data_IF_683847378665
#
_entry.id   IF_683847378665
#
_cell.length_a   1.000
_cell.length_b   1.000
_cell.length_c   1.000
_cell.angle_alpha   90.00
_cell.angle_beta   90.00
_cell.angle_gamma   90.00
#
_symmetry.space_group_name_H-M   'P 1'
#
loop_
_entity.id
_entity.type
_entity.pdbx_description
1 polymer ?
#
# COMPACT_ATOMS: atom_id res chain seq x y z
N UNK A 1 -32.88 13.75 -12.88
CA UNK A 1 -31.44 13.00 -13.37
C UNK A 1 -30.86 13.12 -14.84
N UNK A 2 -30.59 14.50 -14.98
CA UNK A 2 -29.91 14.64 -16.57
C UNK A 2 -28.86 13.56 -16.99
N UNK A 3 -29.54 12.67 -17.95
CA UNK A 3 -28.01 12.81 -18.60
C UNK A 3 -27.01 13.49 -19.79
N UNK A 4 -26.06 13.98 -18.90
CA UNK A 4 -25.41 14.84 -19.45
C UNK A 4 -24.98 13.81 -21.12
N UNK A 5 -25.62 14.31 -21.90
CA UNK A 5 -25.03 13.81 -23.45
C UNK A 5 -24.29 14.85 -23.80
N UNK A 6 -22.64 14.88 -24.00
CA UNK A 6 -21.45 15.73 -24.22
C UNK A 6 -22.68 16.03 -26.22
N UNK A 7 -22.42 17.61 -26.25
CA UNK A 7 -22.44 17.55 -27.94
C UNK A 7 -21.43 17.63 -29.11
N UNK A 8 -20.49 17.27 -28.39
CA UNK A 8 -19.49 16.53 -29.32
C UNK A 8 -18.16 15.74 -28.69
N UNK A 9 -17.48 15.33 -29.47
CA UNK A 9 -16.90 14.08 -29.13
C UNK A 9 -15.22 15.07 -28.69
N UNK A 10 -15.11 15.88 -29.05
CA UNK A 10 -13.91 16.88 -28.40
C UNK A 10 -14.31 17.22 -26.59
N UNK A 11 -15.31 17.93 -27.10
CA UNK A 11 -15.75 18.07 -25.50
C UNK A 11 -16.04 16.77 -24.31
N UNK A 12 -16.44 15.94 -25.24
CA UNK A 12 -15.76 14.58 -24.10
C UNK A 12 -14.42 14.40 -23.84
N UNK A 13 -13.35 14.06 -24.84
CA UNK A 13 -12.30 13.84 -24.61
C UNK A 13 -11.73 14.96 -23.71
N UNK A 14 -12.00 16.14 -23.85
CA UNK A 14 -11.34 17.18 -22.87
C UNK A 14 -11.73 17.36 -21.56
N UNK A 15 -13.53 17.05 -21.28
CA UNK A 15 -13.70 16.92 -19.88
C UNK A 15 -12.54 15.39 -19.11
N UNK A 16 -12.63 14.35 -20.23
CA UNK A 16 -12.33 13.54 -19.87
C UNK A 16 -10.68 13.44 -19.40
N UNK A 17 -10.10 14.13 -20.71
CA UNK A 17 -8.63 14.58 -19.84
C UNK A 17 -8.60 15.23 -18.63
N UNK A 18 -9.02 16.38 -18.60
CA UNK A 18 -9.20 16.92 -17.08
C UNK A 18 -9.43 16.14 -15.97
N UNK A 19 -10.45 15.37 -15.86
CA UNK A 19 -10.91 14.48 -15.09
C UNK A 19 -10.04 12.90 -14.69
N UNK A 20 -9.36 12.51 -16.04
CA UNK A 20 -8.25 11.74 -15.62
C UNK A 20 -7.05 12.67 -15.41
N UNK A 21 -6.96 13.27 -15.36
CA UNK A 21 -5.38 13.93 -14.77
C UNK A 21 -5.47 14.62 -13.44
N UNK A 22 -6.76 14.98 -12.93
CA UNK A 22 -7.26 14.95 -11.69
C UNK A 22 -6.94 13.90 -10.80
N UNK A 23 -7.80 12.60 -11.42
CA UNK A 23 -8.07 11.52 -10.59
C UNK A 23 -6.40 10.73 -10.40
N UNK A 24 -5.39 11.15 -11.76
CA UNK A 24 -4.24 10.62 -11.34
C UNK A 24 -3.47 11.07 -10.53
N UNK A 25 -3.44 13.03 -10.73
CA UNK A 25 -2.59 13.56 -9.60
C UNK A 25 -3.32 13.05 -8.42
N UNK A 26 -4.47 12.82 -7.99
CA UNK A 26 -5.15 12.42 -6.68
C UNK A 26 -4.81 11.17 -6.51
N UNK A 27 -4.17 10.50 -7.22
CA UNK A 27 -4.11 8.64 -7.18
C UNK A 27 -2.30 8.55 -6.31
N UNK A 28 -1.65 9.19 -7.69
CA UNK A 28 -0.55 9.18 -7.89
C UNK A 28 0.09 10.37 -6.38
N UNK A 29 -0.49 10.93 -5.73
CA UNK A 29 -0.24 12.39 -5.09
C UNK A 29 1.47 11.71 -4.05
N UNK A 30 2.30 12.45 -4.16
CA UNK A 30 3.25 12.38 -3.17
C UNK A 30 2.73 12.17 -1.63
N UNK A 31 2.00 13.05 -1.41
CA UNK A 31 1.39 13.07 -0.28
C UNK A 31 0.50 11.83 0.36
N UNK A 32 0.46 11.08 -0.31
CA UNK A 32 -0.64 9.89 -0.32
C UNK A 32 0.65 8.84 -0.09
N UNK A 33 2.20 8.76 -0.39
CA UNK A 33 2.95 8.02 -0.14
C UNK A 33 3.60 8.70 0.96
N UNK A 34 4.02 10.16 1.71
CA UNK A 34 4.08 9.99 2.62
C UNK A 34 3.00 9.90 3.99
N UNK A 35 1.75 9.72 3.65
CA UNK A 35 0.69 9.06 4.26
C UNK A 35 0.83 7.79 5.18
N UNK A 36 1.50 7.22 3.99
CA UNK A 36 1.51 5.55 3.97
C UNK A 36 2.41 5.62 4.85
N UNK A 37 3.52 5.71 4.58
CA UNK A 37 5.28 5.53 5.66
C UNK A 37 4.82 6.49 6.78
N UNK A 38 4.23 7.68 6.86
CA UNK A 38 3.76 8.07 8.24
C UNK A 38 2.92 6.77 9.32
N UNK A 39 1.76 6.48 8.44
CA UNK A 39 1.10 5.23 9.27
C UNK A 39 1.61 4.32 9.13
N UNK A 40 2.88 3.73 8.41
CA UNK A 40 3.80 2.69 8.77
C UNK A 40 4.42 3.29 10.09
N UNK A 41 5.32 4.05 9.75
CA UNK A 41 6.10 5.10 10.81
C UNK A 41 5.34 4.51 12.56
N UNK A 42 4.05 5.26 12.96
CA UNK A 42 3.17 4.94 13.38
C UNK A 42 2.72 3.97 14.23
N UNK A 43 2.53 2.88 13.31
CA UNK A 43 2.55 1.33 13.31
C UNK A 43 4.05 0.89 13.91
N UNK A 44 4.73 0.88 13.48
CA UNK A 44 6.16 0.56 13.96
C UNK A 44 6.59 1.30 15.21
N UNK A 45 6.43 2.48 15.62
CA UNK A 45 6.56 2.97 16.60
C UNK A 45 5.78 2.34 18.14
N UNK A 46 4.37 2.07 17.34
CA UNK A 46 3.36 1.52 18.81
C UNK A 46 3.92 -0.05 19.04
N UNK A 47 4.77 -0.85 17.84
CA UNK A 47 5.31 -2.22 17.84
C UNK A 47 6.13 -1.97 18.62
N UNK A 48 7.43 -0.81 18.55
CA UNK A 48 8.63 -0.80 19.16
C UNK A 48 8.13 -0.34 20.81
N UNK A 49 7.20 0.31 21.18
CA UNK A 49 6.78 0.04 22.35
C UNK A 49 6.38 -0.77 23.04
N UNK A 50 5.45 -1.89 22.31
CA UNK A 50 5.05 -3.60 22.53
C UNK A 50 6.13 -4.24 23.01
N UNK A 51 7.42 -4.18 22.30
CA UNK A 51 8.45 -5.17 22.14
C UNK A 51 9.30 -4.69 23.02
N UNK A 52 9.55 -3.25 23.35
CA UNK A 52 10.01 -2.62 24.87
C UNK A 52 9.37 -3.49 25.94
N UNK A 53 8.22 -3.38 26.28
CA UNK A 53 7.51 -3.74 27.01
C UNK A 53 7.24 -5.34 27.55
N UNK A 54 7.38 -5.96 26.12
CA UNK A 54 7.91 -7.85 26.60
C UNK A 54 9.11 -7.49 27.30
N UNK A 55 9.59 -7.28 26.65
CA UNK A 55 11.55 -7.43 27.14
C UNK A 55 11.51 -7.04 28.37
N UNK A 56 10.63 -5.38 28.99
CA UNK A 56 10.82 -5.17 30.85
C UNK A 56 9.96 -6.28 31.53
N UNK A 57 9.03 -6.72 30.76
CA UNK A 57 8.39 -8.21 31.73
C UNK A 57 9.22 -8.99 31.42
N UNK A 58 10.20 -9.39 30.81
CA UNK A 58 11.45 -10.51 30.82
C UNK A 58 12.29 -10.41 31.69
N UNK A 59 12.82 -8.86 32.08
CA UNK A 59 13.61 -8.65 32.76
C UNK A 59 13.56 -8.38 34.33
N UNK A 60 12.51 -7.92 34.40
CA UNK A 60 12.29 -7.40 35.60
C UNK A 60 11.01 -8.01 36.01
N UNK A 61 11.13 -8.70 37.67
CA UNK A 61 9.61 -9.57 38.76
C UNK A 61 9.31 -8.82 39.83
N UNK A 62 9.92 -6.76 39.47
CA UNK A 62 8.49 -6.20 40.62
C UNK A 62 8.09 -4.99 40.02
N UNK A 63 7.04 -4.60 40.75
CA UNK A 63 5.60 -4.47 40.59
C UNK A 63 5.64 -3.26 39.97
N UNK A 64 7.00 -1.85 39.70
CA UNK A 64 7.34 -1.08 39.27
C UNK A 64 7.18 -0.91 37.39
N UNK A 65 8.25 -2.43 37.09
CA UNK A 65 8.22 -2.94 35.97
C UNK A 65 7.35 -3.03 35.54
N UNK A 66 6.47 -3.93 35.97
CA UNK A 66 4.92 -4.30 35.93
C UNK A 66 4.49 -3.19 35.37
N UNK A 67 3.74 -2.64 36.08
CA UNK A 67 3.30 -1.60 35.74
C UNK A 67 3.50 -0.36 34.43
N UNK A 68 5.38 -0.33 34.38
CA UNK A 68 5.86 0.73 33.31
C UNK A 68 5.62 -0.46 31.72
N UNK A 69 5.53 -1.43 32.00
CA UNK A 69 5.42 -2.57 30.94
C UNK A 69 3.66 -2.37 30.56
N UNK A 70 2.71 -2.58 31.31
CA UNK A 70 1.37 -2.26 30.94
C UNK A 70 0.94 -0.95 29.79
N UNK A 71 1.74 -0.03 30.79
CA UNK A 71 1.32 1.62 30.13
C UNK A 71 1.93 1.37 28.67
N UNK A 72 3.81 0.86 28.28
CA UNK A 72 3.88 1.03 27.10
C UNK A 72 3.12 0.32 26.24
N UNK A 73 2.49 -0.98 27.10
CA UNK A 73 1.83 -1.92 25.92
C UNK A 73 0.44 -0.85 25.56
N UNK A 74 -0.09 -1.02 26.78
CA UNK A 74 -1.44 0.50 26.54
C UNK A 74 -1.07 1.28 25.57
N UNK A 75 -0.33 2.13 25.18
CA UNK A 75 0.48 3.04 24.38
C UNK A 75 0.60 2.79 22.87
N UNK A 76 1.38 1.55 22.78
CA UNK A 76 1.80 0.63 21.72
C UNK A 76 0.34 0.33 20.65
N UNK A 77 -0.54 -0.10 21.68
CA UNK A 77 -2.02 -0.63 20.95
C UNK A 77 -2.21 0.48 20.41
N UNK A 78 -2.59 1.50 21.15
CA UNK A 78 -3.16 2.97 20.91
C UNK A 78 -2.53 3.96 20.03
N UNK A 79 -1.45 3.07 19.18
CA UNK A 79 -0.70 3.79 17.61
C UNK A 79 -1.12 2.41 16.98
N UNK A 80 -0.97 1.77 17.04
CA UNK A 80 -0.96 0.69 15.70
C UNK A 80 -2.61 0.47 15.93
N UNK A 81 -3.75 0.99 16.62
CA UNK A 81 -4.82 0.43 16.29
C UNK A 81 -5.08 1.99 15.00
N UNK A 82 -5.44 2.98 15.44
CA UNK A 82 -5.74 3.61 14.34
C UNK A 82 -4.62 3.64 13.36
N UNK A 83 -3.56 3.51 13.15
CA UNK A 83 -2.62 3.45 12.11
C UNK A 83 -3.30 2.02 11.06
N UNK A 84 -3.39 1.00 11.71
CA UNK A 84 -4.26 0.05 10.72
C UNK A 84 -5.67 0.81 9.81
N UNK A 85 -6.39 1.22 10.97
CA UNK A 85 -7.79 1.87 10.49
C UNK A 85 -7.72 2.18 9.32
N UNK A 86 -6.56 3.39 9.91
CA UNK A 86 -6.31 4.80 8.43
C UNK A 86 -6.27 3.98 7.59
N UNK A 87 -5.30 3.15 7.27
CA UNK A 87 -4.51 2.36 6.04
C UNK A 87 -5.98 1.69 5.57
N UNK A 88 -6.38 0.58 6.48
CA UNK A 88 -7.94 0.06 5.44
C UNK A 88 -8.84 1.37 5.08
N UNK A 89 -9.40 2.20 5.80
CA UNK A 89 -9.93 2.87 5.20
C UNK A 89 -8.98 3.33 3.66
N UNK A 90 -7.88 4.22 3.65
CA UNK A 90 -7.06 4.40 2.63
C UNK A 90 -7.46 3.85 1.64
N UNK A 91 -7.22 2.49 1.99
CA UNK A 91 -7.12 1.21 0.88
C UNK A 91 -8.57 1.21 0.25
N UNK A 92 -9.39 1.45 0.92
CA UNK A 92 -10.94 1.30 0.70
C UNK A 92 -11.53 2.34 -0.28
N UNK A 93 -11.01 4.14 0.12
CA UNK A 93 -10.96 4.93 -0.92
C UNK A 93 -10.43 4.57 -2.69
N UNK A 94 -9.22 3.72 -2.12
CA UNK A 94 -8.37 3.52 -3.77
C UNK A 94 -8.91 2.62 -4.66
N UNK A 95 -9.84 1.74 -3.99
CA UNK A 95 -10.67 1.11 -4.97
C UNK A 95 -11.49 1.80 -5.24
N UNK A 96 -12.27 2.69 -4.51
CA UNK A 96 -12.95 3.60 -5.28
C UNK A 96 -12.55 4.73 -6.32
N UNK A 97 -11.79 4.88 -6.38
CA UNK A 97 -10.51 5.78 -6.72
C UNK A 97 -10.81 5.23 -8.61
N UNK A 98 -10.30 4.03 -8.44
CA UNK A 98 -9.67 2.76 -9.33
C UNK A 98 -10.91 2.74 -10.09
N UNK A 99 -12.55 2.59 -9.49
CA UNK A 99 -13.16 2.42 -10.24
C UNK A 99 -13.49 3.02 -11.27
N UNK A 100 -13.66 4.63 -11.01
CA UNK A 100 -13.71 5.76 -11.55
C UNK A 100 -12.55 5.95 -12.77
N UNK A 101 -11.41 5.76 -12.62
CA UNK A 101 -10.35 5.73 -13.43
C UNK A 101 -10.57 4.47 -14.63
N UNK A 102 -10.93 3.18 -14.17
CA UNK A 102 -11.28 2.41 -15.27
C UNK A 102 -12.27 2.87 -15.80
N UNK A 103 -13.78 3.53 -15.05
CA UNK A 103 -14.91 3.87 -16.06
C UNK A 103 -14.35 4.62 -16.89
N UNK A 104 -13.88 6.02 -16.71
CA UNK A 104 -13.14 6.82 -17.20
C UNK A 104 -12.64 7.12 -18.50
N UNK A 105 -11.17 6.13 -18.16
CA UNK A 105 -10.66 5.48 -19.03
C UNK A 105 -11.29 4.27 -20.36
N UNK A 106 -12.33 3.74 -20.24
CA UNK A 106 -12.77 2.70 -21.39
C UNK A 106 -13.51 3.55 -21.83
N UNK A 107 -13.87 5.10 -21.89
CA UNK A 107 -14.83 5.76 -22.83
C UNK A 107 -14.64 5.69 -24.14
N UNK A 108 -13.25 6.24 -24.30
CA UNK A 108 -12.64 6.51 -25.68
C UNK A 108 -11.45 6.90 -25.45
N UNK A 109 -10.20 6.86 -26.57
CA UNK A 109 -8.49 6.77 -26.54
C UNK A 109 -8.33 8.19 -27.07
N UNK A 110 -7.38 8.92 -26.66
CA UNK A 110 -6.54 10.11 -26.82
C UNK A 110 -5.04 10.00 -26.95
N UNK A 111 -4.40 9.28 -27.60
CA UNK A 111 -3.27 8.86 -26.98
C UNK A 111 -1.93 10.29 -27.39
N UNK A 112 -2.31 11.55 -27.22
CA UNK A 112 -1.47 12.47 -27.23
C UNK A 112 -1.79 13.06 -25.98
N UNK A 113 -3.09 13.26 -25.65
CA UNK A 113 -3.15 14.15 -24.69
C UNK A 113 -2.93 13.00 -23.22
N UNK A 114 -3.04 11.46 -23.22
CA UNK A 114 -2.94 10.71 -22.49
C UNK A 114 -1.11 10.46 -22.22
N UNK A 115 -0.39 10.90 -22.71
CA UNK A 115 0.90 10.81 -22.74
C UNK A 115 1.60 11.44 -21.38
N UNK A 116 1.20 12.32 -21.63
CA UNK A 116 1.18 13.18 -19.68
C UNK A 116 0.81 12.51 -18.29
N UNK A 117 0.06 11.97 -18.60
CA UNK A 117 -0.64 10.87 -17.84
C UNK A 117 0.23 9.64 -16.96
N UNK A 118 1.30 9.79 -17.80
CA UNK A 118 2.20 8.52 -17.65
C UNK A 118 3.12 8.24 -16.73
N UNK A 119 3.09 9.63 -16.05
CA UNK A 119 4.36 9.99 -14.87
C UNK A 119 5.34 8.74 -14.30
N UNK A 120 6.25 8.36 -15.60
CA UNK A 120 7.09 7.36 -15.21
C UNK A 120 7.50 7.18 -13.91
N UNK A 121 8.49 8.66 -13.87
CA UNK A 121 9.69 8.76 -12.88
C UNK A 121 8.84 8.76 -10.89
N UNK A 122 7.99 9.16 -11.18
CA UNK A 122 7.48 9.08 -9.91
C UNK A 122 6.50 7.77 -9.72
N UNK A 123 6.21 7.00 -10.23
CA UNK A 123 5.70 5.09 -10.35
C UNK A 123 6.95 4.69 -9.84
N UNK A 124 8.22 5.05 -10.65
CA UNK A 124 9.12 4.28 -10.32
C UNK A 124 10.41 4.49 -8.92
N UNK A 125 10.05 5.68 -8.27
CA UNK A 125 10.60 6.47 -7.30
C UNK A 125 9.73 5.07 -6.39
N UNK A 126 8.03 5.47 -6.65
CA UNK A 126 7.59 4.78 -5.31
C UNK A 126 7.66 3.43 -5.47
N UNK A 127 8.34 2.75 -6.68
CA UNK A 127 8.71 1.11 -7.04
C UNK A 127 9.53 0.98 -5.89
N UNK A 128 10.42 1.50 -6.20
CA UNK A 128 12.02 1.44 -5.49
C UNK A 128 11.87 1.64 -4.03
N UNK A 129 11.53 2.73 -3.75
CA UNK A 129 11.62 2.58 -1.87
C UNK A 129 10.39 1.82 -1.18
N UNK A 130 9.66 1.49 -1.79
CA UNK A 130 7.98 -0.11 -1.74
C UNK A 130 8.89 -1.11 -1.49
N UNK A 131 9.72 -1.31 -2.87
CA UNK A 131 10.47 -2.36 -2.75
C UNK A 131 11.81 -2.45 -1.48
N UNK A 132 12.52 -1.33 -1.81
CA UNK A 132 13.39 -1.12 -0.08
C UNK A 132 12.73 -1.65 0.87
N UNK A 133 11.52 -1.07 1.30
CA UNK A 133 10.87 -1.09 2.81
C UNK A 133 10.65 -2.71 2.72
N UNK A 134 9.97 -3.04 1.59
CA UNK A 134 9.56 -4.72 1.45
C UNK A 134 10.65 -5.62 1.68
N UNK A 135 11.60 -5.77 0.96
CA UNK A 135 12.97 -6.15 1.08
C UNK A 135 13.85 -6.49 2.59
N UNK A 136 13.78 -5.17 3.09
CA UNK A 136 14.23 -4.76 4.70
C UNK A 136 13.45 -5.66 5.73
N UNK A 137 12.10 -5.59 5.08
CA UNK A 137 10.97 -6.20 6.43
C UNK A 137 11.59 -7.46 5.89
N UNK A 138 11.32 -8.37 4.92
CA UNK A 138 11.78 -9.76 4.92
C UNK A 138 13.03 -9.90 5.44
N UNK A 139 13.97 -9.57 5.40
CA UNK A 139 15.54 -9.15 5.91
C UNK A 139 14.94 -9.31 7.59
N UNK A 140 14.65 -8.26 8.03
CA UNK A 140 14.37 -8.57 9.27
C UNK A 140 13.61 -9.56 9.80
N UNK A 141 12.36 -9.93 9.32
CA UNK A 141 11.64 -11.01 9.55
C UNK A 141 12.59 -12.36 9.32
N UNK A 142 13.74 -12.74 8.08
CA UNK A 142 13.99 -13.91 8.37
C UNK A 142 15.56 -14.07 8.31
N UNK A 143 16.25 -13.17 7.61
CA UNK A 143 17.66 -13.01 7.67
C UNK A 143 18.67 -13.00 9.33
N UNK A 144 17.74 -11.85 10.20
CA UNK A 144 18.04 -11.67 11.58
C UNK A 144 18.02 -13.20 12.68
N UNK A 145 17.11 -13.90 12.20
CA UNK A 145 16.62 -15.08 13.37
C UNK A 145 17.52 -16.50 12.58
N UNK A 146 17.74 -15.88 11.66
CA UNK A 146 18.92 -17.22 10.64
C UNK A 146 20.56 -17.13 11.36
N UNK A 147 20.74 -15.65 11.65
CA UNK A 147 21.81 -15.40 11.84
C UNK A 147 22.37 -15.84 13.09
N UNK A 148 21.87 -16.91 14.24
CA UNK A 148 21.92 -16.74 15.08
C UNK A 148 22.16 -15.85 16.22
N UNK A 149 21.80 -14.37 16.22
CA UNK A 149 21.81 -13.27 16.86
C UNK A 149 20.67 -13.31 17.79
N UNK A 150 19.89 -14.11 17.53
CA UNK A 150 18.70 -14.15 18.47
C UNK A 150 18.80 -15.60 19.36
N UNK A 151 20.12 -16.33 19.16
CA UNK A 151 20.16 -17.33 19.95
C UNK A 151 21.02 -17.03 21.23
N UNK A 152 19.27 -17.35 22.34
CA UNK A 152 20.17 -17.05 23.90
C UNK A 152 19.75 -15.27 24.25
N UNK A 153 18.67 -15.00 23.21
CA UNK A 153 18.00 -13.65 23.64
C UNK A 153 16.75 -13.57 24.10
N UNK A 154 16.24 -12.59 24.57
CA UNK A 154 14.77 -12.83 25.45
C UNK A 154 14.36 -12.80 24.36
N UNK A 155 12.53 -13.49 24.72
CA UNK A 155 11.73 -13.70 23.59
C UNK A 155 11.06 -12.39 22.95
N UNK A 156 10.79 -11.26 24.22
CA UNK A 156 10.81 -9.94 23.34
C UNK A 156 11.30 -9.10 22.43
N UNK A 157 12.40 -9.23 22.42
CA UNK A 157 13.93 -9.50 21.48
C UNK A 157 13.42 -10.00 19.70
N UNK A 158 12.93 -11.26 20.39
CA UNK A 158 12.51 -11.80 18.60
C UNK A 158 10.84 -11.50 18.48
N UNK A 159 9.83 -11.47 19.03
CA UNK A 159 8.55 -10.42 18.61
C UNK A 159 9.02 -8.98 18.75
N UNK A 160 9.53 -8.30 18.71
CA UNK A 160 10.22 -6.94 18.26
C UNK A 160 10.79 -6.91 17.44
N UNK A 161 11.71 -7.47 16.51
CA UNK A 161 12.66 -7.93 15.35
C UNK A 161 11.59 -7.81 14.02
N UNK A 162 10.72 -9.20 14.89
CA UNK A 162 9.57 -10.12 13.86
C UNK A 162 8.30 -8.96 13.38
N UNK A 163 7.83 -8.36 14.42
CA UNK A 163 6.94 -7.30 14.11
C UNK A 163 7.04 -5.46 13.34
N UNK A 164 8.51 -5.46 13.72
CA UNK A 164 8.89 -4.27 12.87
C UNK A 164 9.07 -5.01 11.52
N UNK A 165 9.69 -6.10 10.83
CA UNK A 165 9.98 -6.57 9.70
C UNK A 165 8.64 -6.90 9.22
N UNK A 166 7.40 -7.30 9.46
CA UNK A 166 6.57 -7.82 9.11
C UNK A 166 5.56 -6.04 8.36
N UNK A 167 5.56 -5.17 9.66
CA UNK A 167 4.81 -3.70 9.25
C UNK A 167 6.01 -3.38 8.07
N UNK A 168 7.30 -3.37 8.14
CA UNK A 168 8.02 -2.73 7.09
C UNK A 168 7.73 -3.86 5.80
N UNK A 169 7.31 -4.78 6.08
CA UNK A 169 6.64 -5.46 4.94
C UNK A 169 5.14 -5.49 4.50
N UNK A 170 4.54 -5.67 5.17
CA UNK A 170 3.14 -5.06 4.76
C UNK A 170 3.19 -3.70 4.07
N UNK A 171 3.73 -2.46 4.07
CA UNK A 171 3.73 -1.51 4.58
C UNK A 171 4.25 -1.15 2.91
N UNK A 172 5.57 -1.83 2.61
CA UNK A 172 6.49 -2.05 1.57
C UNK A 172 5.35 -2.55 0.68
N UNK A 173 4.68 -4.15 0.59
CA UNK A 173 3.95 -4.90 -0.12
C UNK A 173 2.54 -3.77 -0.44
N UNK A 174 2.19 -3.26 -0.35
CA UNK A 174 0.86 -2.16 -0.09
C UNK A 174 1.27 -1.46 -1.24
N UNK A 175 2.64 -0.63 -1.10
CA UNK A 175 3.06 0.38 -1.65
C UNK A 175 3.41 -0.55 -3.34
N UNK A 176 4.12 -1.55 -3.24
CA UNK A 176 4.39 -2.71 -4.59
C UNK A 176 2.88 -2.32 -5.33
N UNK A 177 2.22 -2.94 -4.56
CA UNK A 177 1.08 -3.24 -5.19
C UNK A 177 0.10 -2.26 -5.96
N UNK A 178 0.14 -1.12 -5.13
CA UNK A 178 -0.09 0.53 -6.15
C UNK A 178 0.62 0.61 -7.31
N UNK A 179 1.82 0.38 -7.14
CA UNK A 179 2.66 0.86 -8.37
C UNK A 179 2.59 -0.19 -9.52
N UNK A 180 2.30 -0.93 -9.23
CA UNK A 180 2.32 -2.11 -10.14
C UNK A 180 0.91 -2.08 -10.85
N UNK A 181 0.02 -2.04 -9.85
CA UNK A 181 -1.45 -1.63 -10.49
C UNK A 181 -1.83 -0.09 -11.25
N UNK A 182 -1.15 0.84 -11.02
CA UNK A 182 -1.05 2.07 -11.67
C UNK A 182 -0.38 1.79 -13.08
N UNK A 183 0.82 0.97 -13.36
CA UNK A 183 1.55 0.40 -14.30
C UNK A 183 0.73 -0.31 -15.35
N UNK A 184 0.23 -1.33 -15.04
CA UNK A 184 -0.49 -2.17 -15.38
C UNK A 184 -2.13 -1.05 -15.91
N UNK A 185 -2.67 -0.50 -15.34
CA UNK A 185 -3.15 0.66 -15.95
C UNK A 185 -3.09 1.35 -17.24
N UNK A 186 -1.89 1.84 -17.05
CA UNK A 186 -0.69 2.81 -17.89
C UNK A 186 -1.18 1.88 -19.06
N UNK A 187 -0.55 0.72 -19.06
CA UNK A 187 -0.25 -0.29 -20.09
C UNK A 187 -1.56 -0.37 -21.00
N UNK A 188 -2.60 -0.83 -20.18
CA UNK A 188 -4.04 -1.48 -20.98
C UNK A 188 -4.69 -0.16 -21.28
N UNK A 189 -4.65 0.89 -20.75
CA UNK A 189 -5.80 1.79 -21.40
C UNK A 189 -5.54 3.05 -21.62
N UNK A 190 -3.88 3.27 -21.45
CA UNK A 190 -2.73 4.30 -22.20
C UNK A 190 -2.28 3.55 -23.32
N UNK A 191 -1.70 2.53 -23.04
CA UNK A 191 -0.95 1.79 -24.50
C UNK A 191 -1.87 0.85 -25.17
N UNK A 192 -3.00 0.33 -24.76
CA UNK A 192 -3.71 -0.03 -25.41
C UNK A 192 -2.86 -1.58 -25.70
N UNK A 193 -2.54 -2.35 -24.72
CA UNK A 193 -1.79 -3.81 -24.65
C UNK A 193 -3.15 -4.31 -24.67
N UNK A 194 -3.35 -5.44 -25.40
CA UNK A 194 -4.43 -6.48 -25.19
C UNK A 194 -4.33 -6.95 -23.55
N UNK A 195 -5.90 -7.07 -22.90
CA UNK A 195 -6.01 -7.60 -21.80
C UNK A 195 -5.19 -9.03 -21.58
N UNK A 196 -4.39 -9.15 -20.58
CA UNK A 196 -3.66 -10.33 -20.74
C UNK A 196 -4.70 -11.44 -20.51
N UNK A 197 -4.78 -12.35 -21.74
CA UNK A 197 -5.96 -13.35 -21.88
C UNK A 197 -5.95 -13.99 -20.44
N UNK A 198 -7.13 -14.41 -19.56
CA UNK A 198 -7.18 -14.67 -18.62
C UNK A 198 -6.65 -16.56 -18.64
N UNK A 199 -5.75 -16.92 -18.13
CA UNK A 199 -5.14 -17.83 -18.24
C UNK A 199 -6.30 -19.21 -18.11
N UNK A 200 -7.44 -19.04 -17.26
CA UNK A 200 -8.37 -19.70 -17.06
C UNK A 200 -9.56 -19.30 -18.00
N UNK A 201 -9.53 -19.57 -19.32
CA UNK A 201 -11.03 -19.78 -19.86
C UNK A 201 -11.44 -21.09 -19.54
N UNK A 202 -12.74 -20.61 -18.52
CA UNK A 202 -13.76 -21.44 -18.07
C UNK A 202 -14.53 -21.79 -19.56
N UNK A 203 -13.49 -22.98 -20.32
CA UNK A 203 -14.44 -23.35 -21.58
C UNK A 203 -15.93 -23.78 -21.05
N UNK A 204 -17.30 -23.44 -21.16
CA UNK A 204 -18.54 -23.52 -21.22
C UNK A 204 -18.32 -24.86 -22.93
N UNK A 205 -18.00 -25.81 -22.43
CA UNK A 205 -18.54 -26.72 -22.89
C UNK A 205 -20.14 -26.98 -23.13
N UNK A 206 -20.20 -26.32 -24.22
CA UNK A 206 -21.76 -26.94 -24.98
C UNK A 206 -22.26 -28.23 -25.49
N UNK A 207 -22.45 -29.30 -24.63
CA UNK A 207 -22.74 -30.45 -24.75
C UNK A 207 -24.37 -30.54 -25.11
N UNK A 208 -24.64 -30.63 -26.42
CA UNK A 208 -26.00 -30.92 -27.26
C UNK A 208 -27.16 -31.80 -26.50
#
# INVERSE_FOLDING_TARGET
MEIRSWPDREALLTDRAAVLGALVKAHVSPGRLAMLWLWGALCALGWLLVGTALITFEESYDVISAAIGVVLAAMGVGCVVPAVVLVVVGLRRDRGIRRLLDAWGGLDRDPARDAALRMPGASLAWLLMSFALCAAGLYACFAVPASGVLEGNAYGLAVLVMGLGLTGWIVGLIGLVKAFAHRRWVLRVLAGAPAAEPLFSAGGGAHR
#
